data_IF_748887180634
#
_entry.id   IF_748887180634
#
_cell.length_a   1.000
_cell.length_b   1.000
_cell.length_c   1.000
_cell.angle_alpha   90.00
_cell.angle_beta   90.00
_cell.angle_gamma   90.00
#
_symmetry.space_group_name_H-M   'P 1'
#
loop_
_entity.id
_entity.type
_entity.pdbx_description
1 polymer ?
#
# COMPACT_ATOMS: atom_id res chain seq x y z
N UNK A 1 9.04 -1.89 -16.63
CA UNK A 1 8.29 -1.85 -15.01
C UNK A 1 8.05 -3.38 -14.74
N UNK A 2 8.61 -3.55 -13.79
CA UNK A 2 8.34 -4.75 -13.02
C UNK A 2 7.95 -6.46 -13.88
N UNK A 3 9.08 -7.14 -14.04
CA UNK A 3 8.83 -7.93 -15.18
C UNK A 3 8.44 -9.10 -14.05
N UNK A 4 8.91 -9.74 -13.22
CA UNK A 4 8.98 -11.07 -12.07
C UNK A 4 9.09 -11.16 -10.88
N UNK A 5 7.66 -11.72 -10.76
CA UNK A 5 7.37 -12.56 -9.25
C UNK A 5 6.63 -13.73 -9.73
N UNK A 6 7.10 -14.86 -8.71
CA UNK A 6 6.45 -16.01 -8.49
C UNK A 6 6.28 -16.10 -6.92
N UNK A 7 4.99 -16.64 -6.79
CA UNK A 7 4.51 -16.58 -5.13
C UNK A 7 3.61 -18.03 -5.75
N UNK A 8 4.56 -19.01 -5.88
CA UNK A 8 3.94 -20.21 -6.40
C UNK A 8 3.81 -21.01 -7.42
N UNK A 9 4.31 -21.86 -7.71
CA UNK A 9 4.49 -22.56 -8.94
C UNK A 9 4.18 -21.47 -10.54
N UNK A 10 3.25 -20.69 -10.39
CA UNK A 10 2.72 -19.73 -11.60
C UNK A 10 3.90 -18.23 -11.62
N UNK A 11 4.45 -18.23 -13.29
CA UNK A 11 5.66 -17.61 -13.26
C UNK A 11 4.55 -15.91 -13.84
N UNK A 12 4.32 -15.17 -12.35
CA UNK A 12 3.97 -14.44 -13.00
C UNK A 12 5.23 -13.11 -13.94
N UNK A 13 5.19 -13.80 -14.92
CA UNK A 13 6.28 -12.90 -15.76
C UNK A 13 6.07 -12.03 -16.60
N UNK A 14 5.03 -11.44 -17.14
CA UNK A 14 3.96 -10.40 -18.08
C UNK A 14 4.13 -9.13 -16.85
N UNK A 15 4.63 -7.73 -17.21
CA UNK A 15 4.92 -6.79 -16.22
C UNK A 15 3.24 -6.28 -16.41
N UNK A 16 1.95 -6.87 -16.88
CA UNK A 16 0.69 -7.04 -16.14
C UNK A 16 0.13 -7.69 -14.45
N UNK A 17 0.85 -8.34 -14.45
CA UNK A 17 0.67 -9.41 -13.38
C UNK A 17 1.50 -8.87 -12.37
N UNK A 18 2.42 -8.47 -12.45
CA UNK A 18 3.44 -7.90 -11.54
C UNK A 18 3.05 -6.71 -11.05
N UNK A 19 2.26 -5.49 -11.97
CA UNK A 19 1.59 -4.37 -11.63
C UNK A 19 0.15 -4.53 -10.96
N UNK A 20 -0.33 -5.83 -10.82
CA UNK A 20 -1.70 -6.08 -9.77
C UNK A 20 -1.13 -6.43 -8.74
N UNK A 21 -0.11 -6.80 -8.30
CA UNK A 21 -0.09 -6.74 -7.55
C UNK A 21 0.57 -5.75 -6.43
N UNK A 22 1.05 -4.24 -7.03
CA UNK A 22 1.62 -3.26 -6.92
C UNK A 22 0.63 -2.14 -6.63
N UNK A 23 -0.41 -2.68 -7.31
CA UNK A 23 -1.47 -1.61 -7.10
C UNK A 23 -2.45 -2.10 -6.38
N UNK A 24 -2.83 -3.48 -6.19
CA UNK A 24 -3.46 -3.75 -4.46
C UNK A 24 -2.77 -3.10 -3.52
N UNK A 25 -1.69 -3.33 -3.60
CA UNK A 25 -0.82 -2.79 -2.47
C UNK A 25 -1.24 -1.32 -2.20
N UNK A 26 -0.58 -0.59 -3.19
CA UNK A 26 -1.19 1.17 -3.52
C UNK A 26 -2.80 1.26 -3.86
N UNK A 27 -3.43 0.34 -3.65
CA UNK A 27 -5.00 0.74 -3.04
C UNK A 27 -5.34 0.63 -1.80
N UNK A 28 -4.87 -0.88 -1.06
CA UNK A 28 -5.16 -0.85 0.47
C UNK A 28 -3.98 0.65 0.93
N UNK A 29 -3.26 0.64 0.76
CA UNK A 29 -2.33 2.56 1.29
C UNK A 29 -3.37 3.80 0.65
N UNK A 30 -4.07 3.74 -0.11
CA UNK A 30 -4.95 4.99 -0.60
C UNK A 30 -6.05 5.03 0.23
N UNK A 31 -7.06 3.58 0.71
CA UNK A 31 -7.77 3.88 1.61
C UNK A 31 -7.19 3.88 3.23
N UNK A 32 -6.42 3.74 3.51
CA UNK A 32 -5.92 4.15 4.76
C UNK A 32 -5.25 5.39 5.06
N UNK A 33 -4.84 6.35 3.60
CA UNK A 33 -4.89 7.38 3.83
C UNK A 33 -6.03 8.16 4.25
N UNK A 34 -7.28 7.53 3.25
CA UNK A 34 -8.73 8.07 3.27
C UNK A 34 -9.48 7.82 4.73
N UNK A 35 -8.83 6.78 5.23
CA UNK A 35 -9.30 6.64 6.79
C UNK A 35 -8.57 7.80 7.68
N UNK A 36 -7.44 7.95 7.70
CA UNK A 36 -6.89 8.55 8.57
C UNK A 36 -6.88 10.02 8.07
N UNK A 37 -7.13 10.72 6.50
CA UNK A 37 -7.09 12.10 6.23
C UNK A 37 -8.59 12.44 6.02
N UNK A 38 -9.43 11.99 5.81
CA UNK A 38 -10.49 11.78 5.02
C UNK A 38 -10.37 11.97 3.37
N UNK A 39 -11.47 11.28 2.94
CA UNK A 39 -11.69 11.86 1.34
C UNK A 39 -12.15 13.23 0.98
N UNK A 40 -11.86 13.97 -0.14
CA UNK A 40 -11.75 15.02 -0.86
C UNK A 40 -11.85 14.30 -2.55
N UNK A 41 -13.53 15.03 -2.51
CA UNK A 41 -14.10 14.92 -3.95
C UNK A 41 -13.70 16.05 -4.74
N UNK A 42 -12.89 17.49 -4.30
CA UNK A 42 -12.09 18.57 -4.93
C UNK A 42 -10.65 18.38 -5.15
N UNK A 43 -9.78 18.00 -5.91
CA UNK A 43 -8.51 18.16 -6.04
C UNK A 43 -7.79 19.29 -5.61
N UNK A 44 -8.41 20.54 -5.70
CA UNK A 44 -7.87 21.84 -5.69
C UNK A 44 -7.69 22.15 -4.36
N UNK A 45 -8.69 21.97 -3.56
CA UNK A 45 -8.96 22.25 -2.14
C UNK A 45 -8.02 21.98 -0.97
N UNK A 46 -8.00 22.06 0.38
CA UNK A 46 -7.59 21.76 1.22
C UNK A 46 -7.07 20.14 1.15
N UNK A 47 -6.11 19.45 0.80
CA UNK A 47 -5.50 17.99 0.74
C UNK A 47 -6.00 16.84 1.77
N UNK A 48 -7.23 16.20 1.06
CA UNK A 48 -7.76 14.88 1.91
C UNK A 48 -6.47 13.66 1.62
N UNK A 49 -6.87 13.03 1.98
CA UNK A 49 -5.96 11.08 2.21
C UNK A 49 -5.93 11.32 0.71
N UNK A 50 -6.97 10.79 -0.38
CA UNK A 50 -6.29 11.01 -1.82
C UNK A 50 -5.75 11.99 -2.28
N UNK A 51 -5.47 13.22 -2.58
CA UNK A 51 -4.97 14.33 -2.64
C UNK A 51 -2.91 13.95 -2.25
N UNK A 52 -3.44 13.35 -0.93
CA UNK A 52 -1.77 13.08 -0.20
C UNK A 52 -1.02 11.64 -0.43
N UNK A 53 -2.03 10.84 -1.01
CA UNK A 53 -1.84 9.65 -1.52
C UNK A 53 -1.33 9.52 -3.13
N UNK A 54 -1.61 10.20 -3.78
CA UNK A 54 -1.22 11.28 -4.87
C UNK A 54 -0.24 11.38 -5.04
N UNK A 55 -0.12 12.46 -4.33
CA UNK A 55 1.50 12.80 -4.13
C UNK A 55 2.29 12.30 -3.36
N UNK A 56 2.11 11.50 -2.80
CA UNK A 56 3.06 10.56 -2.37
C UNK A 56 3.54 9.74 -2.67
N UNK A 57 2.75 9.23 -4.24
CA UNK A 57 3.12 8.01 -4.89
C UNK A 57 3.99 8.90 -5.97
N UNK A 58 3.18 10.27 -6.52
CA UNK A 58 4.16 10.72 -7.71
C UNK A 58 5.58 10.96 -6.88
N UNK A 59 5.30 11.62 -6.17
CA UNK A 59 7.25 11.46 -5.40
C UNK A 59 8.19 10.50 -5.18
N UNK A 60 7.31 9.47 -4.71
CA UNK A 60 8.14 8.06 -4.52
C UNK A 60 8.16 7.62 -6.16
N UNK A 61 7.21 8.07 -7.22
CA UNK A 61 7.92 7.09 -8.71
C UNK A 61 8.83 8.47 -9.21
N UNK A 62 9.35 9.63 -8.44
CA UNK A 62 10.49 10.04 -8.67
C UNK A 62 11.79 9.73 -7.91
N UNK A 63 11.51 9.61 -6.63
CA UNK A 63 12.52 8.67 -6.48
C UNK A 63 12.91 7.66 -6.11
N UNK A 64 12.52 6.76 -7.09
CA UNK A 64 12.79 5.33 -6.82
C UNK A 64 13.97 5.25 -7.79
N UNK A 65 14.42 4.09 -7.40
CA UNK A 65 15.88 3.70 -9.06
C UNK A 65 15.29 3.12 -9.80
N UNK A 66 16.08 3.01 -10.69
CA UNK A 66 15.85 2.78 -12.47
C UNK A 66 15.96 1.28 -12.22
N UNK A 67 14.84 0.61 -13.10
CA UNK A 67 14.23 -0.73 -12.73
C UNK A 67 13.73 -0.98 -11.14
N UNK A 68 13.21 -0.55 -10.65
CA UNK A 68 13.04 -0.76 -9.44
C UNK A 68 12.14 -1.87 -9.04
N UNK A 69 12.31 -2.79 -8.06
CA UNK A 69 11.29 -3.87 -7.57
C UNK A 69 10.17 -3.32 -6.60
N UNK A 70 9.37 -4.37 -5.51
CA UNK A 70 8.62 -4.25 -4.69
C UNK A 70 9.01 -3.22 -3.52
N UNK A 71 10.82 -4.03 -2.99
CA UNK A 71 11.18 -3.50 -1.98
C UNK A 71 11.81 -1.80 -2.46
N UNK A 72 12.15 -1.82 -3.67
CA UNK A 72 12.76 -0.16 -3.69
C UNK A 72 11.29 0.78 -4.06
N UNK A 73 10.50 0.02 -4.16
CA UNK A 73 8.97 1.00 -4.57
C UNK A 73 8.08 1.71 -2.82
N UNK A 74 8.31 0.65 -1.97
CA UNK A 74 7.74 0.83 -0.68
C UNK A 74 9.45 1.70 -0.29
N UNK A 75 10.75 1.92 -0.21
CA UNK A 75 11.30 2.81 0.12
C UNK A 75 11.27 3.79 -0.24
N UNK A 76 10.87 3.95 -1.76
CA UNK A 76 10.72 5.14 -2.27
C UNK A 76 9.63 5.94 -1.51
N UNK A 77 8.30 5.58 -1.28
CA UNK A 77 7.30 6.05 -0.82
C UNK A 77 7.24 6.38 0.78
N UNK A 78 8.59 6.07 1.56
CA UNK A 78 8.71 6.13 2.81
C UNK A 78 10.24 7.19 2.92
N UNK A 79 10.59 7.37 1.62
CA UNK A 79 11.98 8.34 1.21
C UNK A 79 10.96 9.81 0.93
N UNK A 80 9.84 9.48 0.21
CA UNK A 80 9.19 10.42 -0.28
C UNK A 80 8.19 10.89 1.34
N UNK A 81 7.47 10.21 1.93
CA UNK A 81 7.15 10.65 3.09
C UNK A 81 7.98 11.19 3.81
N UNK A 82 9.40 11.16 4.24
CA UNK A 82 10.03 11.83 4.83
C UNK A 82 10.78 13.06 4.41
N UNK A 83 10.67 13.01 3.32
CA UNK A 83 11.02 14.60 2.98
C UNK A 83 9.51 15.60 2.94
N UNK A 84 8.61 15.15 1.94
CA UNK A 84 7.08 15.86 2.35
C UNK A 84 6.36 15.73 3.48
N UNK A 85 6.48 14.83 4.35
CA UNK A 85 5.59 14.65 5.51
C UNK A 85 6.28 14.40 6.91
N UNK A 86 7.60 14.51 7.07
CA UNK A 86 8.49 14.21 8.13
C UNK A 86 8.31 12.59 8.45
N UNK A 87 8.12 12.15 8.12
CA UNK A 87 7.66 11.01 8.06
C UNK A 87 6.43 10.31 9.00
N UNK A 88 5.53 11.57 8.97
CA UNK A 88 4.35 11.38 9.80
C UNK A 88 3.40 9.74 9.36
N UNK A 89 3.96 9.26 8.47
CA UNK A 89 2.70 8.05 7.68
C UNK A 89 3.98 7.00 7.57
N UNK A 90 5.07 6.59 7.77
CA UNK A 90 5.78 5.98 7.84
C UNK A 90 5.38 4.17 8.41
N UNK A 91 4.97 4.21 9.46
CA UNK A 91 4.02 3.43 10.54
C UNK A 91 3.26 3.08 9.49
N UNK A 92 2.23 3.74 8.98
CA UNK A 92 1.01 3.41 7.75
C UNK A 92 1.31 2.73 6.40
N UNK A 93 2.44 3.27 6.12
CA UNK A 93 3.09 2.70 5.22
C UNK A 93 3.37 1.22 5.35
N UNK A 94 4.42 1.17 6.95
CA UNK A 94 5.07 0.00 6.66
C UNK A 94 4.17 -1.42 7.22
N UNK A 95 2.62 -1.00 7.90
CA UNK A 95 1.53 -1.76 8.02
C UNK A 95 1.14 -2.71 6.90
N UNK A 96 0.77 -1.69 5.84
CA UNK A 96 0.10 -1.90 4.53
C UNK A 96 1.01 -2.97 3.55
N UNK A 97 2.40 -2.22 3.61
CA UNK A 97 3.39 -3.05 3.07
C UNK A 97 3.82 -4.62 3.78
N UNK A 98 3.95 -4.36 4.98
CA UNK A 98 3.92 -6.02 5.62
C UNK A 98 2.86 -6.93 5.37
N UNK A 99 1.63 -5.87 5.66
CA UNK A 99 0.22 -7.09 5.51
C UNK A 99 0.18 -7.96 4.02
N UNK A 100 1.40 -7.46 3.06
CA UNK A 100 1.43 -8.34 2.02
C UNK A 100 3.00 -8.84 1.24
N UNK A 101 3.85 -8.76 2.53
CA UNK A 101 4.87 -9.90 2.27
C UNK A 101 6.29 -8.87 2.07
N UNK A 102 5.91 -7.62 2.56
CA UNK A 102 7.01 -6.52 1.76
C UNK A 102 7.46 -6.20 3.46
N UNK A 103 7.56 -6.69 4.31
CA UNK A 103 7.72 -6.07 6.10
C UNK A 103 9.33 -5.71 5.98
N UNK A 104 10.09 -5.50 7.40
CA UNK A 104 10.80 -5.40 7.54
C UNK A 104 12.09 -5.87 7.25
N UNK A 105 12.32 -7.37 7.22
CA UNK A 105 13.01 -8.26 7.09
C UNK A 105 12.76 -8.80 5.15
N UNK A 106 11.72 -8.43 4.68
CA UNK A 106 11.74 -9.10 3.48
C UNK A 106 12.86 -9.07 2.34
N UNK A 107 13.56 -9.78 2.01
CA UNK A 107 14.01 -10.03 0.87
C UNK A 107 13.89 -9.80 -0.49
N UNK A 108 14.63 -9.22 -1.09
CA UNK A 108 14.23 -8.98 -3.03
C UNK A 108 15.80 -9.82 -3.21
N UNK A 109 15.41 -10.27 -4.67
CA UNK A 109 16.20 -10.91 -5.26
C UNK A 109 17.47 -10.60 -5.64
N UNK A 110 18.40 -10.59 -5.89
CA UNK A 110 20.57 -9.52 -6.62
C UNK A 110 19.62 -9.27 -7.61
N UNK A 111 20.33 -8.10 -8.25
CA UNK A 111 20.12 -7.42 -9.29
C UNK A 111 20.99 -8.04 -10.53
N UNK A 112 20.66 -8.02 -11.47
CA UNK A 112 21.05 -8.43 -12.87
C UNK A 112 20.95 -7.25 -13.64
N UNK A 113 21.72 -6.30 -14.24
CA UNK A 113 21.55 -5.65 -15.45
C UNK A 113 20.38 -4.51 -14.86
N UNK A 114 20.47 -4.30 -13.14
CA UNK A 114 19.49 -3.03 -12.44
C UNK A 114 18.63 -3.73 -12.32
N UNK A 115 18.24 -4.91 -12.50
CA UNK A 115 17.00 -5.60 -12.39
C UNK A 115 17.21 -6.13 -11.44
N UNK A 116 15.90 -6.37 -9.96
CA UNK A 116 15.98 -7.65 -8.71
C UNK A 116 15.53 -8.86 -9.98
N UNK A 117 16.00 -9.69 -9.49
CA UNK A 117 15.65 -11.39 -10.12
C UNK A 117 14.52 -12.03 -9.21
N UNK A 118 13.86 -12.76 -9.41
CA UNK A 118 12.75 -13.27 -9.00
C UNK A 118 13.34 -14.41 -7.83
N UNK A 119 14.64 -15.17 -7.57
CA UNK A 119 15.01 -16.01 -7.29
C UNK A 119 15.97 -15.44 -5.81
N UNK A 120 15.67 -15.51 -5.07
CA UNK A 120 16.13 -15.27 -3.54
C UNK A 120 15.20 -14.53 -2.69
N UNK A 121 14.38 -13.86 -3.55
CA UNK A 121 12.65 -13.42 -2.56
C UNK A 121 12.43 -13.75 -1.56
N UNK A 122 12.41 -13.15 -0.24
CA UNK A 122 12.37 -13.68 0.80
C UNK A 122 10.65 -13.34 1.51
N UNK A 123 9.45 -13.00 1.16
CA UNK A 123 8.43 -12.15 2.13
C UNK A 123 9.18 -12.40 3.54
N UNK A 124 8.27 -10.84 3.96
CA UNK A 124 8.13 -10.59 5.11
C UNK A 124 7.25 -10.21 5.58
N UNK A 125 6.52 -10.16 7.19
CA UNK A 125 5.65 -9.37 7.37
C UNK A 125 5.82 -8.76 8.73
N UNK A 126 6.26 -8.38 9.29
CA UNK A 126 7.56 -7.76 10.33
C UNK A 126 7.31 -6.27 9.93
N UNK A 127 7.01 -5.63 11.12
CA UNK A 127 7.12 -3.94 11.01
C UNK A 127 8.83 -3.87 11.88
N UNK A 128 9.44 -2.37 11.25
CA UNK A 128 10.62 -2.10 11.71
C UNK A 128 10.59 -1.67 13.55
N UNK A 129 11.71 -2.36 13.89
CA UNK A 129 11.33 -1.59 15.52
C UNK A 129 10.49 -0.18 15.84
N UNK A 130 10.76 0.95 15.17
CA UNK A 130 10.22 2.22 15.22
C UNK A 130 8.92 2.10 14.37
N UNK A 131 8.25 1.41 13.92
CA UNK A 131 7.13 1.52 13.36
C UNK A 131 6.11 0.84 14.11
N UNK A 132 4.82 2.19 14.62
CA UNK A 132 4.04 1.45 15.35
C UNK A 132 2.80 0.34 14.79
N UNK A 133 2.37 -0.37 15.82
CA UNK A 133 1.30 -1.33 15.32
C UNK A 133 0.20 -0.51 14.88
N UNK A 134 -0.28 -0.72 13.65
CA UNK A 134 -1.39 -0.53 13.48
C UNK A 134 -2.88 -1.49 12.76
N UNK A 135 -3.55 -0.90 13.87
CA UNK A 135 -4.72 -1.75 13.16
C UNK A 135 -5.12 -1.09 11.60
N UNK A 136 -5.01 -1.94 10.91
CA UNK A 136 -5.23 -1.36 9.59
C UNK A 136 -7.34 -1.70 9.14
N UNK A 137 -7.46 -0.45 8.42
CA UNK A 137 -9.29 -0.79 8.37
C UNK A 137 -9.54 -1.37 7.25
N UNK A 138 -10.01 -2.47 7.80
CA UNK A 138 -10.90 -3.69 6.58
C UNK A 138 -11.79 -2.73 6.14
N UNK A 139 -11.82 -2.50 4.67
CA UNK A 139 -13.64 -2.18 3.96
C UNK A 139 -14.56 -2.30 4.43
N UNK A 140 -15.46 -3.06 5.70
CA UNK A 140 -16.52 -3.03 6.05
C UNK A 140 -16.33 -3.29 7.80
N UNK A 141 -16.72 -2.59 8.63
CA UNK A 141 -16.84 -2.33 9.89
C UNK A 141 -17.67 -3.40 10.54
N UNK A 142 -17.70 -4.50 10.46
CA UNK A 142 -18.43 -5.55 11.31
C UNK A 142 -18.62 -5.69 12.53
N UNK A 143 -20.10 -4.69 12.87
CA UNK A 143 -20.28 -4.96 14.42
C UNK A 143 -21.43 -5.83 14.69
N UNK A 144 -20.58 -6.95 14.51
CA UNK A 144 -20.99 -8.40 14.84
C UNK A 144 -21.71 -9.30 13.57
N UNK A 145 -22.85 -9.88 13.79
CA UNK A 145 -23.08 -11.02 12.84
C UNK A 145 -24.90 -10.42 12.83
N UNK A 146 -25.10 -9.22 12.92
CA UNK A 146 -26.46 -8.46 12.98
C UNK A 146 -26.20 -7.60 12.59
N UNK A 147 -24.64 -6.78 12.31
CA UNK A 147 -25.43 -5.28 11.77
C UNK A 147 -23.59 -5.47 10.69
N UNK A 148 -23.90 -5.19 9.19
CA UNK A 148 -22.70 -4.87 8.31
C UNK A 148 -22.66 -3.23 7.71
N UNK A 149 -21.76 -2.29 8.33
CA UNK A 149 -21.79 -1.11 7.57
C UNK A 149 -20.51 -1.23 7.06
N UNK A 150 -21.12 -0.46 5.55
CA UNK A 150 -20.04 -0.21 4.31
C UNK A 150 -20.18 1.50 4.35
N UNK A 151 -19.47 2.08 4.85
CA UNK A 151 -18.91 3.28 4.53
C UNK A 151 -18.27 3.74 3.57
N UNK A 152 -19.42 4.94 2.43
CA UNK A 152 -18.83 5.59 0.83
C UNK A 152 -18.22 6.97 1.72
N UNK A 153 -17.04 7.38 2.08
CA UNK A 153 -16.40 8.43 2.17
C UNK A 153 -16.74 9.36 0.71
N UNK A 154 -16.44 8.82 -0.65
CA UNK A 154 -16.88 9.31 -1.44
C UNK A 154 -17.94 10.00 -1.96
N UNK A 155 -19.02 9.52 -1.13
CA UNK A 155 -20.62 10.11 -1.26
C UNK A 155 -21.20 10.57 0.03
N UNK A 156 -20.41 10.64 1.32
CA UNK A 156 -20.98 11.31 2.71
C UNK A 156 -21.71 9.51 2.72
N UNK A 157 -22.15 8.74 2.24
CA UNK A 157 -23.27 7.85 2.66
C UNK A 157 -22.60 6.75 3.50
N UNK A 158 -23.32 6.37 4.43
CA UNK A 158 -23.01 4.87 5.07
C UNK A 158 -23.83 4.05 5.01
N UNK A 159 -23.73 3.10 4.28
CA UNK A 159 -25.00 2.05 3.88
C UNK A 159 -24.73 0.76 4.88
N UNK A 160 -25.71 0.56 5.74
CA UNK A 160 -25.77 0.03 6.89
C UNK A 160 -27.06 -1.57 6.02
N UNK A 161 -26.07 -2.79 6.17
CA UNK A 161 -27.35 -3.59 6.26
C UNK A 161 -27.37 -4.80 7.53
N UNK A 162 -28.77 -5.43 7.60
CA UNK A 162 -29.14 -6.00 8.35
C UNK A 162 -29.09 -7.32 8.20
N UNK A 163 -28.76 -8.28 8.61
CA UNK A 163 -29.16 -10.12 8.49
C UNK A 163 -30.44 -10.15 9.33
N UNK A 164 -31.86 -10.11 8.17
CA UNK A 164 -32.71 -10.74 8.91
C UNK A 164 -33.11 -12.16 8.65
N UNK A 165 -33.09 -12.83 9.54
CA UNK A 165 -33.24 -14.11 9.27
C UNK A 165 -34.78 -14.49 8.99
#
# INVERSE_FOLDING_TARGET
MYSQLSMGTGQYQKTHNVGEVRDTVLWDLSWQFIYKYGYKPDFFSAPGGNNKMLKLVLDGCKLQVCQPGFLDGRDALLRADTLTNRAANASLIWNVFARRGMGYRAVQGDRINGKPRVTGLTPAFDLPPAAQVIVLNNHGVVAGSALEAYPNPAQGRLTVRHSTQ
#
